data_IF_175971194356
#
_entry.id   IF_175971194356
#
_cell.length_a   1.000
_cell.length_b   1.000
_cell.length_c   1.000
_cell.angle_alpha   90.00
_cell.angle_beta   90.00
_cell.angle_gamma   90.00
#
_symmetry.space_group_name_H-M   'P 1'
#
loop_
_entity.id
_entity.type
_entity.pdbx_description
1 polymer ?
#
# COMPACT_ATOMS: atom_id res chain seq x y z
N UNK A 1 14.21 -4.23 -10.12
CA UNK A 1 15.26 -5.09 -11.03
C UNK A 1 15.54 -4.64 -11.78
N UNK A 2 15.06 -4.43 -12.89
CA UNK A 2 15.87 -4.31 -14.40
C UNK A 2 17.15 -2.72 -14.54
N UNK A 3 16.73 -2.04 -13.28
CA UNK A 3 17.25 -1.07 -13.47
C UNK A 3 18.78 -1.19 -12.43
N UNK A 4 18.05 -2.52 -11.52
CA UNK A 4 19.06 -2.70 -10.82
C UNK A 4 20.42 -4.11 -11.60
N UNK A 5 19.50 -4.51 -12.20
CA UNK A 5 20.44 -5.64 -13.36
C UNK A 5 20.92 -4.94 -14.20
N UNK A 6 21.05 -3.87 -15.24
CA UNK A 6 21.32 -2.75 -15.65
C UNK A 6 22.62 -2.37 -15.36
N UNK A 7 22.74 -2.10 -14.06
CA UNK A 7 23.54 -1.35 -13.28
C UNK A 7 24.39 -2.15 -13.13
N UNK A 8 24.28 -3.41 -12.29
CA UNK A 8 25.26 -4.92 -12.34
C UNK A 8 25.90 -5.49 -13.66
N UNK A 9 25.18 -5.07 -14.95
CA UNK A 9 25.98 -5.51 -16.23
C UNK A 9 26.91 -4.16 -16.74
N UNK A 10 26.78 -2.78 -16.82
CA UNK A 10 27.16 -2.14 -16.81
C UNK A 10 28.75 -1.98 -16.15
N UNK A 11 28.36 -2.40 -15.04
CA UNK A 11 29.84 -2.54 -13.61
C UNK A 11 30.64 -3.52 -14.54
N UNK A 12 29.80 -4.80 -14.51
CA UNK A 12 30.75 -5.87 -14.61
C UNK A 12 31.46 -6.09 -16.36
N UNK A 13 30.76 -5.18 -17.28
CA UNK A 13 31.20 -5.43 -18.94
C UNK A 13 32.08 -3.88 -18.81
N UNK A 14 31.53 -3.19 -18.58
CA UNK A 14 31.61 -1.36 -19.11
C UNK A 14 31.60 -0.94 -20.47
N UNK A 15 30.09 -1.85 -20.52
CA UNK A 15 29.37 -1.21 -22.06
C UNK A 15 27.94 -1.13 -21.53
N UNK A 16 27.36 0.12 -22.66
CA UNK A 16 26.16 0.61 -22.00
C UNK A 16 24.87 0.08 -23.80
N UNK A 17 25.57 -0.49 -24.49
CA UNK A 17 25.11 -1.51 -25.83
C UNK A 17 24.87 -2.99 -25.40
N UNK A 18 24.04 -3.42 -24.11
CA UNK A 18 24.46 -4.45 -23.37
C UNK A 18 22.76 -4.84 -23.55
N UNK A 19 22.20 -5.94 -23.82
CA UNK A 19 20.54 -6.48 -24.15
C UNK A 19 20.15 -6.06 -22.72
N UNK A 20 20.76 -5.49 -21.35
CA UNK A 20 20.74 -5.14 -20.36
C UNK A 20 19.76 -3.88 -20.40
N UNK A 21 19.85 -2.90 -20.98
CA UNK A 21 19.87 -1.79 -21.31
C UNK A 21 18.45 -1.49 -21.69
N UNK A 22 17.55 -2.68 -22.25
CA UNK A 22 15.62 -2.96 -22.62
C UNK A 22 15.21 -3.64 -21.76
N UNK A 23 14.34 -3.22 -21.18
CA UNK A 23 13.16 -4.31 -20.35
C UNK A 23 11.96 -4.57 -21.29
N UNK A 24 11.22 -5.49 -21.16
CA UNK A 24 9.95 -5.53 -21.49
C UNK A 24 8.64 -5.26 -20.77
N UNK A 25 8.20 -4.01 -21.15
CA UNK A 25 6.97 -3.72 -20.68
C UNK A 25 5.53 -3.69 -21.07
N UNK A 26 4.79 -3.86 -20.31
CA UNK A 26 3.35 -3.92 -20.72
C UNK A 26 2.58 -2.40 -20.88
N UNK A 27 2.30 -1.95 -21.87
CA UNK A 27 1.45 -0.81 -21.40
C UNK A 27 0.02 -0.41 -21.58
N UNK A 28 -0.26 -0.31 -20.71
CA UNK A 28 -2.25 -0.02 -20.93
C UNK A 28 -2.43 0.94 -20.79
N UNK A 29 -3.67 1.62 -20.81
CA UNK A 29 -4.53 2.87 -20.48
C UNK A 29 -5.01 2.80 -19.43
N UNK A 30 -4.48 3.99 -19.29
CA UNK A 30 -5.08 4.21 -17.29
C UNK A 30 -6.53 4.88 -17.32
N UNK A 31 -7.78 4.06 -17.52
CA UNK A 31 -8.97 4.23 -17.38
C UNK A 31 -9.57 3.62 -16.36
N UNK A 32 -10.90 3.89 -16.22
CA UNK A 32 -11.96 3.24 -15.00
C UNK A 32 -12.42 2.19 -15.34
N UNK A 33 -12.98 1.89 -15.97
CA UNK A 33 -13.21 0.65 -17.02
C UNK A 33 -12.53 -0.50 -16.94
N UNK A 34 -11.33 0.16 -16.96
CA UNK A 34 -11.04 -1.56 -17.55
C UNK A 34 -9.95 -2.48 -16.38
N UNK A 35 -9.36 -1.04 -15.38
CA UNK A 35 -8.53 -1.28 -14.10
C UNK A 35 -9.26 -1.36 -12.62
N UNK A 36 -9.64 -2.27 -11.69
CA UNK A 36 -9.85 -1.98 -10.69
C UNK A 36 -8.94 -1.44 -9.78
N UNK A 37 -9.08 -0.90 -9.11
CA UNK A 37 -7.92 -0.35 -8.22
C UNK A 37 -8.36 -0.31 -6.56
N UNK A 38 -7.42 -1.57 -5.83
CA UNK A 38 -7.93 -2.05 -4.72
C UNK A 38 -6.91 -1.42 -4.08
N UNK A 39 -7.46 -1.57 -2.56
CA UNK A 39 -6.58 -0.68 -1.22
C UNK A 39 -6.03 -1.90 -0.45
N UNK A 40 -4.99 -1.53 -0.53
CA UNK A 40 -3.79 -2.74 0.45
C UNK A 40 -3.53 -1.86 1.57
N UNK A 41 -4.34 -2.46 2.52
CA UNK A 41 -4.35 -2.24 4.08
C UNK A 41 -2.93 -2.43 4.87
N UNK A 42 -2.94 -2.05 5.97
CA UNK A 42 -1.27 -2.33 7.10
C UNK A 42 -1.97 -2.99 8.57
N UNK A 43 -0.91 -4.33 7.94
CA UNK A 43 -0.85 -4.78 9.26
C UNK A 43 0.58 -4.48 10.12
N UNK A 44 0.54 -4.08 11.61
CA UNK A 44 1.42 -3.69 12.15
C UNK A 44 2.16 -4.28 13.17
N UNK A 45 3.04 -4.85 13.45
CA UNK A 45 3.92 -5.63 14.31
C UNK A 45 4.57 -5.07 15.41
N UNK A 46 5.28 -5.53 16.36
CA UNK A 46 6.28 -5.11 16.99
C UNK A 46 6.46 -3.78 18.10
N UNK A 47 4.87 -3.53 18.44
CA UNK A 47 4.50 -3.12 19.52
C UNK A 47 2.78 -4.42 20.17
N UNK A 48 2.71 -3.70 21.30
CA UNK A 48 1.20 -3.32 21.70
C UNK A 48 0.19 -2.61 20.96
N UNK A 49 -1.40 -3.09 21.05
CA UNK A 49 -2.06 -2.39 20.80
C UNK A 49 -2.44 -0.52 21.07
N UNK A 50 -2.01 -0.71 22.07
CA UNK A 50 -2.18 0.76 23.28
C UNK A 50 -0.86 1.71 22.61
N UNK A 51 0.50 1.48 22.26
CA UNK A 51 1.53 1.80 21.73
C UNK A 51 1.20 2.11 20.46
N UNK A 52 0.50 1.38 20.00
CA UNK A 52 0.76 2.10 18.55
C UNK A 52 -1.13 2.96 18.80
N UNK A 53 -1.97 2.91 19.26
CA UNK A 53 -2.91 3.94 19.25
C UNK A 53 -2.19 5.34 20.14
N UNK A 54 -1.45 5.11 21.22
CA UNK A 54 -0.41 6.39 21.44
C UNK A 54 0.63 6.77 20.59
N UNK A 55 1.05 6.00 19.50
CA UNK A 55 2.18 6.97 18.28
C UNK A 55 1.09 7.25 17.64
N UNK A 56 -0.53 6.84 17.43
CA UNK A 56 -1.23 7.68 16.06
C UNK A 56 -2.29 8.62 17.00
N UNK A 57 -1.85 8.95 18.42
CA UNK A 57 -2.88 9.86 18.98
C UNK A 57 -2.55 11.36 18.52
N UNK A 58 -1.54 11.44 18.51
CA UNK A 58 -0.93 12.42 17.82
C UNK A 58 -1.86 13.65 16.50
N UNK A 59 -1.93 12.30 15.75
CA UNK A 59 -2.78 12.70 14.10
C UNK A 59 -4.32 12.20 13.90
N UNK A 60 -4.69 11.68 14.77
CA UNK A 60 -6.10 11.07 14.72
C UNK A 60 -6.59 10.71 16.36
N UNK A 61 -8.07 10.72 16.03
CA UNK A 61 -8.95 9.94 17.33
C UNK A 61 -9.59 9.46 16.80
N UNK A 62 -9.80 8.17 17.83
CA UNK A 62 -10.24 7.07 18.07
C UNK A 62 -12.02 7.19 18.15
N UNK A 63 -12.86 6.73 17.30
CA UNK A 63 -14.36 6.64 17.71
C UNK A 63 -14.93 4.93 17.39
N UNK A 64 -15.53 4.41 18.37
CA UNK A 64 -16.19 3.18 18.23
C UNK A 64 -16.54 3.13 17.31
N UNK A 65 -16.66 1.53 16.85
CA UNK A 65 -17.46 1.28 15.49
C UNK A 65 -18.36 -0.05 16.00
N UNK A 66 -19.68 0.11 15.41
CA UNK A 66 -20.79 -0.86 15.58
C UNK A 66 -20.19 -1.75 14.45
N UNK A 67 -20.52 -3.53 15.22
CA UNK A 67 -20.16 -4.36 14.48
C UNK A 67 -18.66 -4.54 14.21
N UNK A 68 -18.58 -5.85 13.67
CA UNK A 68 -17.29 -6.07 12.66
C UNK A 68 -17.10 -5.21 11.12
N UNK A 69 -15.80 -5.15 10.65
CA UNK A 69 -16.00 -4.80 9.67
C UNK A 69 -16.50 -5.67 8.17
N UNK A 70 -16.99 -5.11 7.10
CA UNK A 70 -17.75 -5.57 6.44
C UNK A 70 -17.21 -4.81 4.96
N UNK A 71 -17.72 -4.96 3.72
CA UNK A 71 -17.97 -4.51 2.68
C UNK A 71 -18.10 -3.41 2.75
N UNK A 72 -19.51 -2.74 3.27
CA UNK A 72 -20.12 -1.66 3.52
C UNK A 72 -19.38 -0.88 4.34
N UNK A 73 -18.60 -1.84 5.55
CA UNK A 73 -17.68 -0.21 6.15
C UNK A 73 -16.75 0.07 5.08
N UNK A 74 -16.18 -0.43 4.01
CA UNK A 74 -14.86 0.23 3.28
C UNK A 74 -15.92 1.02 2.57
N UNK A 75 -16.82 1.04 2.14
CA UNK A 75 -17.62 1.91 1.34
C UNK A 75 -17.65 2.88 2.13
N UNK A 76 -18.49 2.82 3.57
CA UNK A 76 -18.39 4.18 4.19
C UNK A 76 -17.07 5.00 4.51
N UNK A 77 -15.85 4.07 4.35
CA UNK A 77 -14.63 5.00 4.76
C UNK A 77 -13.95 6.12 3.78
N UNK A 78 -15.09 5.25 1.91
CA UNK A 78 -14.66 6.22 0.96
C UNK A 78 -15.57 7.54 0.77
N UNK A 79 -16.50 7.33 1.77
CA UNK A 79 -17.58 8.21 1.89
C UNK A 79 -17.22 9.34 2.75
N UNK A 80 -16.90 9.05 4.27
CA UNK A 80 -16.70 9.98 4.97
C UNK A 80 -15.33 10.08 5.64
N UNK A 81 -14.19 9.58 4.46
CA UNK A 81 -12.70 9.79 4.75
C UNK A 81 -12.21 9.77 5.80
N UNK A 82 -12.77 8.46 6.25
CA UNK A 82 -12.24 7.95 8.08
C UNK A 82 -11.88 6.43 7.42
N UNK A 83 -10.35 6.26 8.26
CA UNK A 83 -9.85 4.59 8.47
C UNK A 83 -10.20 4.05 9.29
N UNK A 84 -10.15 2.42 9.35
CA UNK A 84 -10.33 1.64 10.22
C UNK A 84 -9.09 1.14 11.12
N UNK A 85 -9.00 1.16 12.30
CA UNK A 85 -8.35 0.65 13.14
C UNK A 85 -9.20 -0.99 13.28
N UNK A 86 -8.64 -1.94 13.21
CA UNK A 86 -8.66 -3.55 14.06
C UNK A 86 -8.21 -3.83 14.72
N UNK A 87 -8.36 -4.47 15.81
CA UNK A 87 -7.64 -4.92 17.01
C UNK A 87 -7.59 -6.71 16.53
N UNK A 88 -6.59 -7.79 17.27
CA UNK A 88 -6.26 -8.51 17.30
C UNK A 88 -8.02 -9.36 17.26
N UNK A 89 -8.46 -9.05 18.48
CA UNK A 89 -10.02 -9.26 18.53
C UNK A 89 -11.44 -9.59 17.44
N UNK A 90 -10.79 -8.53 16.46
CA UNK A 90 -11.87 -8.20 15.21
C UNK A 90 -12.91 -7.11 15.98
N UNK A 91 -12.32 -6.24 17.13
CA UNK A 91 -12.79 -5.03 16.75
C UNK A 91 -12.27 -3.84 16.43
N UNK A 92 -13.00 -3.02 15.90
CA UNK A 92 -13.26 -1.91 15.11
C UNK A 92 -13.01 -0.27 15.74
N UNK A 93 -12.35 0.46 14.86
CA UNK A 93 -12.82 1.96 15.66
C UNK A 93 -12.09 2.65 14.84
N UNK A 94 -13.05 3.25 14.36
CA UNK A 94 -12.89 4.73 13.37
C UNK A 94 -11.91 5.60 13.71
N UNK A 95 -10.66 6.02 12.67
CA UNK A 95 -9.40 6.92 12.77
C UNK A 95 -10.15 8.30 12.21
N UNK A 96 -10.58 9.19 13.06
CA UNK A 96 -10.42 10.39 12.84
C UNK A 96 -9.27 11.04 12.68
N UNK A 97 -9.35 11.83 11.48
CA UNK A 97 -7.76 12.91 11.31
C UNK A 97 -8.33 14.15 12.40
N UNK A 98 -7.29 14.39 12.93
CA UNK A 98 -7.22 15.83 13.88
C UNK A 98 -7.04 17.27 13.05
N UNK A 99 -7.48 18.00 12.99
CA UNK A 99 -7.28 18.91 12.48
C UNK A 99 -6.07 19.68 12.48
N UNK A 100 -5.47 19.96 11.65
CA UNK A 100 -3.73 20.42 11.15
C UNK A 100 -2.92 19.05 10.96
N UNK A 101 -3.78 18.50 11.36
CA UNK A 101 -2.66 16.97 11.94
C UNK A 101 -0.91 16.81 10.66
N UNK A 102 -2.23 16.84 9.38
CA UNK A 102 -1.59 16.67 7.94
C UNK A 102 -1.06 17.80 7.57
N UNK A 103 -1.22 18.61 7.32
CA UNK A 103 -0.71 19.83 6.76
C UNK A 103 0.65 20.20 5.96
N UNK A 104 0.23 20.06 4.38
CA UNK A 104 1.51 19.62 3.95
C UNK A 104 1.78 18.31 3.62
N UNK A 105 1.25 17.25 4.32
CA UNK A 105 1.21 16.21 3.50
C UNK A 105 0.23 15.56 2.96
N UNK A 106 0.83 15.06 2.02
CA UNK A 106 0.09 14.66 0.87
C UNK A 106 -1.30 13.74 0.98
N UNK A 107 -2.30 14.14 0.35
CA UNK A 107 -3.91 13.26 0.50
C UNK A 107 -3.97 12.10 0.53
N UNK A 108 -2.70 10.92 1.12
CA UNK A 108 -2.94 9.68 0.60
C UNK A 108 -3.27 9.40 1.86
N UNK A 109 -4.09 8.18 2.08
CA UNK A 109 -3.93 7.69 3.39
C UNK A 109 -2.92 6.68 4.05
N UNK A 110 -1.66 6.11 3.45
CA UNK A 110 -0.83 5.74 2.82
C UNK A 110 0.32 6.56 3.58
N UNK A 111 -0.01 7.97 3.07
CA UNK A 111 1.67 9.09 3.31
C UNK A 111 0.83 9.85 4.75
N UNK A 112 -0.35 9.63 5.31
CA UNK A 112 -0.43 9.98 6.57
C UNK A 112 -0.57 8.87 7.70
N UNK A 113 -0.87 7.83 7.81
CA UNK A 113 -0.10 6.62 8.25
C UNK A 113 1.83 7.19 8.60
N UNK A 114 2.48 7.05 7.35
CA UNK A 114 3.94 6.96 7.50
C UNK A 114 4.14 8.48 8.34
N UNK A 115 3.01 9.44 7.76
CA UNK A 115 3.77 10.48 8.44
C UNK A 115 3.37 10.49 9.82
N UNK A 116 2.11 9.97 10.62
CA UNK A 116 1.70 9.66 11.83
C UNK A 116 2.64 8.64 12.56
N UNK A 117 2.83 7.86 12.42
CA UNK A 117 3.99 7.18 12.53
C UNK A 117 5.51 7.18 12.44
N UNK A 118 6.19 8.11 12.08
CA UNK A 118 7.21 8.65 12.16
C UNK A 118 7.96 8.60 13.22
N UNK A 119 9.08 7.72 12.98
CA UNK A 119 9.67 7.35 14.65
C UNK A 119 9.37 6.29 15.38
N UNK A 120 8.13 5.98 14.92
CA UNK A 120 7.37 4.73 15.38
C UNK A 120 8.28 3.14 15.50
N UNK A 121 8.59 2.53 16.16
CA UNK A 121 8.93 0.71 16.38
C UNK A 121 8.11 0.21 15.48
N UNK A 122 7.16 0.09 15.20
CA UNK A 122 5.90 -0.16 14.18
C UNK A 122 6.48 -0.71 13.13
N UNK A 123 6.56 -2.38 12.75
CA UNK A 123 6.39 -2.88 11.49
C UNK A 123 5.84 -2.93 10.61
N UNK A 124 5.63 -2.42 9.45
CA UNK A 124 4.91 -2.97 8.74
C UNK A 124 4.84 -3.76 7.49
N UNK A 125 3.43 -4.51 7.62
CA UNK A 125 3.30 -5.78 6.55
C UNK A 125 2.01 -5.02 5.90
N UNK A 126 1.68 -5.66 4.12
CA UNK A 126 0.87 -4.86 3.30
C UNK A 126 -0.09 -6.20 3.59
N UNK A 127 -1.04 -6.23 3.19
CA UNK A 127 -2.05 -7.16 2.70
C UNK A 127 -3.29 -6.38 1.93
N UNK A 128 -4.17 -6.75 0.53
CA UNK A 128 -5.01 -6.81 -0.05
C UNK A 128 -6.18 -7.34 0.87
N UNK A 129 -7.34 -7.29 0.15
CA UNK A 129 -8.45 -7.90 0.87
C UNK A 129 -8.97 -7.54 1.99
N UNK A 130 -10.18 -7.57 2.26
CA UNK A 130 -10.74 -7.40 3.83
C UNK A 130 -10.80 -8.78 4.36
N UNK A 131 -11.26 -9.74 3.99
CA UNK A 131 -10.93 -11.23 4.19
C UNK A 131 -9.59 -11.80 4.88
N UNK A 132 -9.02 -11.68 3.77
CA UNK A 132 -7.17 -11.94 4.02
C UNK A 132 -6.74 -11.00 5.44
N UNK A 133 -7.33 -9.89 5.33
CA UNK A 133 -6.65 -8.89 6.46
C UNK A 133 -7.53 -9.57 7.83
N UNK A 134 -9.04 -10.03 7.86
CA UNK A 134 -9.36 -10.73 9.38
C UNK A 134 -8.11 -12.14 9.16
N UNK A 135 -7.96 -12.58 8.04
CA UNK A 135 -7.12 -14.15 8.32
C UNK A 135 -6.11 -13.82 8.87
N UNK A 136 -5.80 -13.12 8.69
CA UNK A 136 -4.11 -12.60 9.39
C UNK A 136 -4.19 -12.25 10.99
N UNK A 137 -5.17 -11.29 11.24
CA UNK A 137 -5.29 -11.08 12.54
C UNK A 137 -5.48 -12.46 13.53
N UNK A 138 -6.66 -12.85 13.22
CA UNK A 138 -6.74 -14.51 13.64
C UNK A 138 -5.83 -15.53 13.83
N UNK A 139 -4.88 -15.40 13.17
CA UNK A 139 -3.37 -15.72 13.22
C UNK A 139 -3.12 -17.01 12.14
N UNK A 140 -3.64 -16.48 10.85
CA UNK A 140 -3.83 -18.06 9.89
C UNK A 140 -2.46 -18.55 9.32
N UNK A 141 -1.40 -17.57 9.50
CA UNK A 141 -0.03 -17.66 8.81
C UNK A 141 1.82 -17.98 9.35
N UNK A 142 2.32 -18.27 8.69
CA UNK A 142 3.32 -18.70 9.81
C UNK A 142 4.44 -17.50 9.78
N UNK A 143 4.14 -16.03 9.43
CA UNK A 143 5.08 -14.80 9.81
C UNK A 143 4.65 -14.15 11.07
N UNK A 144 3.72 -14.97 12.22
CA UNK A 144 3.47 -14.03 13.39
C UNK A 144 2.10 -13.30 13.61
N UNK A 145 1.50 -13.04 14.26
CA UNK A 145 0.10 -13.13 14.34
C UNK A 145 0.09 -10.98 14.35
N UNK A 146 -0.32 -9.84 13.72
CA UNK A 146 -0.12 -8.87 13.94
C UNK A 146 -0.81 -8.30 14.95
N UNK A 147 -0.47 -7.18 15.59
CA UNK A 147 -1.49 -6.54 16.54
C UNK A 147 -2.56 -6.11 16.42
N UNK A 148 -2.15 -5.13 15.32
CA UNK A 148 -3.65 -4.90 14.38
C UNK A 148 -3.51 -4.65 13.07
N UNK A 149 -4.74 -3.94 12.41
CA UNK A 149 -4.57 -3.73 11.17
C UNK A 149 -5.20 -2.27 10.87
N UNK A 150 -4.40 -1.64 10.04
CA UNK A 150 -5.41 -0.46 9.69
C UNK A 150 -6.06 -0.77 8.35
N UNK A 151 -7.38 -0.30 7.78
CA UNK A 151 -7.55 -0.42 6.82
C UNK A 151 -7.81 1.09 6.28
N UNK A 152 -7.56 1.06 4.83
CA UNK A 152 -7.14 2.23 4.36
C UNK A 152 -8.15 2.25 2.90
N UNK A 153 -8.19 3.46 2.11
CA UNK A 153 -9.20 3.56 1.21
C UNK A 153 -8.32 3.47 -0.08
N UNK A 154 -8.80 3.18 -1.14
CA UNK A 154 -7.93 2.62 -2.41
C UNK A 154 -7.78 3.83 -2.90
N UNK A 155 -6.68 4.07 -3.56
CA UNK A 155 -6.42 5.39 -3.78
C UNK A 155 -6.62 5.59 -5.25
N UNK A 156 -7.29 7.05 -5.29
CA UNK A 156 -7.66 7.26 -6.60
C UNK A 156 -7.13 7.61 -8.16
N UNK A 157 -7.76 7.26 -8.92
CA UNK A 157 -7.03 7.04 -10.44
C UNK A 157 -6.29 8.97 -10.69
N UNK A 158 -7.81 9.61 -10.01
CA UNK A 158 -6.85 10.89 -10.23
C UNK A 158 -5.89 11.34 -9.71
N UNK A 159 -5.98 10.69 -8.20
CA UNK A 159 -4.46 11.25 -7.44
C UNK A 159 -3.20 10.20 -8.40
N UNK A 160 -3.37 8.81 -8.82
CA UNK A 160 -2.55 8.67 -9.47
C UNK A 160 -1.83 9.39 -10.59
N UNK A 161 -2.57 9.85 -11.51
CA UNK A 161 -2.40 10.83 -12.24
C UNK A 161 -1.72 12.42 -11.85
N UNK A 162 -2.41 12.58 -11.05
CA UNK A 162 -2.07 14.02 -10.46
C UNK A 162 -0.05 13.45 -10.39
N UNK A 163 -0.12 12.54 -9.51
CA UNK A 163 1.07 12.00 -8.98
C UNK A 163 2.43 11.67 -9.90
N UNK A 164 1.74 11.12 -10.97
CA UNK A 164 3.04 10.99 -11.94
C UNK A 164 3.07 12.52 -13.02
N UNK A 165 2.20 13.23 -12.79
CA UNK A 165 2.10 14.90 -13.49
C UNK A 165 3.13 15.56 -12.43
N UNK A 166 3.32 15.22 -11.49
CA UNK A 166 4.31 16.17 -10.17
C UNK A 166 5.46 15.55 -10.76
N UNK A 167 5.78 14.18 -10.89
CA UNK A 167 6.90 13.34 -11.17
C UNK A 167 7.89 13.37 -9.55
N UNK A 168 5.81 12.87 -8.91
CA UNK A 168 6.31 12.53 -7.80
C UNK A 168 6.28 11.19 -7.54
N UNK A 169 6.91 10.50 -6.07
CA UNK A 169 6.48 8.90 -5.73
C UNK A 169 5.36 8.85 -4.73
N UNK A 170 4.74 7.54 -4.68
CA UNK A 170 3.51 7.28 -4.25
C UNK A 170 4.24 6.34 -2.97
N UNK A 171 3.45 6.70 -1.61
CA UNK A 171 4.14 5.66 -0.41
C UNK A 171 4.16 4.43 -1.29
N UNK A 172 5.10 3.42 -0.87
CA UNK A 172 5.09 1.90 -0.38
C UNK A 172 3.80 1.24 -0.34
N UNK A 173 3.66 0.80 -1.46
CA UNK A 173 2.49 -0.65 -1.83
C UNK A 173 1.18 0.38 -1.89
N UNK A 174 0.93 1.64 -2.22
CA UNK A 174 -0.17 2.46 -2.70
C UNK A 174 -1.66 1.82 -3.45
N UNK A 175 -1.09 1.16 -4.16
CA UNK A 175 -2.35 0.48 -5.42
C UNK A 175 -1.89 -1.06 -5.72
N UNK A 176 -3.61 -1.69 -5.86
CA UNK A 176 -3.21 -2.56 -6.39
C UNK A 176 -4.21 -2.76 -7.49
N UNK A 177 -3.86 -2.97 -8.80
CA UNK A 177 -4.54 -3.26 -9.66
C UNK A 177 -4.90 -4.75 -10.01
N UNK A 178 -6.21 -4.91 -10.54
CA UNK A 178 -6.85 -6.28 -10.87
C UNK A 178 -7.53 -5.74 -12.20
N UNK A 179 -7.43 -6.72 -13.57
CA UNK A 179 -7.19 -8.21 -13.00
C UNK A 179 -5.55 -7.64 -12.69
N UNK A 180 -4.81 -8.55 -12.18
CA UNK A 180 -3.31 -9.43 -12.07
C UNK A 180 -2.63 -9.45 -13.62
N UNK A 181 -1.99 -9.04 -13.86
CA UNK A 181 -1.16 -9.74 -15.12
C UNK A 181 -0.42 -10.62 -14.95
N UNK A 182 -0.20 -11.64 -15.79
CA UNK A 182 0.70 -12.66 -15.33
C UNK A 182 1.64 -12.83 -16.21
N UNK A 183 2.86 -12.98 -15.23
CA UNK A 183 4.23 -13.14 -15.64
C UNK A 183 4.09 -14.31 -16.48
N UNK A 184 5.41 -14.32 -17.35
CA UNK A 184 5.75 -15.84 -18.38
C UNK A 184 5.26 -15.84 -19.54
N UNK A 185 4.43 -14.63 -20.15
CA UNK A 185 3.04 -15.29 -21.05
C UNK A 185 4.01 -14.70 -22.42
N UNK A 186 5.16 -13.50 -21.89
CA UNK A 186 5.83 -13.28 -22.90
C UNK A 186 6.96 -12.96 -22.35
N UNK A 187 8.03 -13.88 -22.71
CA UNK A 187 9.93 -13.69 -22.67
C UNK A 187 10.83 -12.86 -23.63
N UNK A 188 11.41 -12.16 -22.86
CA UNK A 188 12.61 -11.83 -23.71
C UNK A 188 13.98 -11.80 -23.61
N UNK A 189 14.66 -12.53 -24.17
CA UNK A 189 16.07 -13.34 -23.91
C UNK A 189 17.14 -12.00 -23.59
N UNK A 190 17.65 -11.85 -22.99
CA UNK A 190 18.93 -10.98 -22.36
C UNK A 190 19.96 -11.07 -23.16
N UNK A 191 20.46 -12.45 -23.44
CA UNK A 191 21.53 -12.75 -24.23
C UNK A 191 22.01 -12.01 -25.34
N UNK A 192 21.04 -11.37 -26.32
CA UNK A 192 21.46 -10.53 -27.41
C UNK A 192 20.63 -9.64 -27.93
N UNK A 193 21.00 -8.58 -28.46
CA UNK A 193 20.23 -7.32 -28.54
C UNK A 193 19.72 -8.00 -29.98
N UNK A 194 18.62 -7.41 -30.13
CA UNK A 194 17.68 -7.63 -31.40
C UNK A 194 18.82 -6.87 -32.42
N UNK A 195 19.07 -7.14 -33.56
CA UNK A 195 19.95 -5.96 -34.73
C UNK A 195 18.88 -4.96 -34.99
#
# INVERSE_FOLDING_TARGET
VSRTYRDMVRKATKRTDTAAELTLTFVNELVDDQLSIEAIHRLYDGLSLDELKDDLSGSFTFEPMAGQPSPQTLAKMVNDRRLVLLSRDGKGEWLVRLPGAFDGVRALDGAWLEHALAGSRAKVRYQNGLDEVLKELAGGRPFGKPTAAILIRPTSLAEIKRTAREGLLMPPKSTFFTPKLRTGLAIRPTAKLPR
#
